data_IF_491703997939
#
_entry.id   IF_491703997939
#
_cell.length_a   1.000
_cell.length_b   1.000
_cell.length_c   1.000
_cell.angle_alpha   90.00
_cell.angle_beta   90.00
_cell.angle_gamma   90.00
#
_symmetry.space_group_name_H-M   'P 1'
#
loop_
_entity.id
_entity.type
_entity.pdbx_description
1 polymer ?
#
# COMPACT_ATOMS: atom_id res chain seq x y z
N UNK A 1 -42.50 -46.43 -23.77
CA UNK A 1 -42.81 -45.81 -21.78
C UNK A 1 -41.06 -45.39 -22.00
N UNK A 2 -41.23 -44.04 -21.92
CA UNK A 2 -39.70 -42.96 -21.23
C UNK A 2 -39.73 -43.01 -19.81
N UNK A 3 -38.43 -43.37 -19.07
CA UNK A 3 -37.93 -42.38 -19.26
C UNK A 3 -36.06 -42.52 -19.33
N UNK A 4 -35.87 -41.46 -20.23
CA UNK A 4 -34.27 -40.67 -19.98
C UNK A 4 -34.02 -39.74 -18.56
N UNK A 5 -33.60 -40.26 -18.09
CA UNK A 5 -33.25 -39.31 -16.39
C UNK A 5 -31.59 -39.76 -16.21
N UNK A 6 -30.64 -37.83 -16.77
CA UNK A 6 -29.95 -37.27 -16.01
C UNK A 6 -28.91 -37.61 -15.05
N UNK A 7 -28.26 -37.91 -15.65
CA UNK A 7 -26.41 -37.96 -14.66
C UNK A 7 -25.42 -37.01 -15.72
N UNK A 8 -25.42 -35.77 -16.03
CA UNK A 8 -24.33 -35.39 -16.83
C UNK A 8 -24.63 -33.50 -16.04
N UNK A 9 -25.44 -33.28 -14.93
CA UNK A 9 -25.19 -31.84 -14.38
C UNK A 9 -24.54 -31.75 -12.91
N UNK A 10 -23.56 -32.64 -12.68
CA UNK A 10 -22.82 -32.46 -11.28
C UNK A 10 -21.58 -32.33 -11.42
N UNK A 11 -20.88 -31.53 -12.46
CA UNK A 11 -19.40 -31.32 -13.04
C UNK A 11 -19.01 -29.83 -12.93
N UNK A 12 -19.92 -28.91 -12.56
CA UNK A 12 -19.92 -27.26 -12.82
C UNK A 12 -19.99 -26.56 -11.21
N UNK A 13 -20.11 -26.99 -10.46
CA UNK A 13 -20.01 -26.03 -9.28
C UNK A 13 -18.78 -26.59 -7.98
N UNK A 14 -17.86 -26.78 -8.37
CA UNK A 14 -16.82 -26.66 -7.36
C UNK A 14 -15.45 -25.79 -8.78
N UNK A 15 -16.29 -24.84 -9.54
CA UNK A 15 -15.29 -23.79 -9.32
C UNK A 15 -15.01 -23.23 -8.06
N UNK A 16 -14.30 -23.97 -7.14
CA UNK A 16 -13.70 -23.72 -5.83
C UNK A 16 -13.07 -22.21 -6.07
N UNK A 17 -13.77 -21.27 -5.03
CA UNK A 17 -12.67 -19.75 -4.84
C UNK A 17 -11.92 -19.62 -4.86
N UNK A 18 -10.61 -19.48 -6.23
CA UNK A 18 -9.73 -19.18 -6.30
C UNK A 18 -10.19 -17.20 -6.43
N UNK A 19 -10.10 -16.94 -5.23
CA UNK A 19 -10.46 -15.95 -5.13
C UNK A 19 -9.18 -15.62 -4.61
N UNK A 20 -7.48 -15.71 -5.47
CA UNK A 20 -6.47 -15.47 -5.43
C UNK A 20 -6.64 -14.16 -4.34
N UNK A 21 -6.12 -13.80 -2.70
CA UNK A 21 -6.13 -13.13 -2.31
C UNK A 21 -4.73 -12.16 -2.88
N UNK A 22 -5.20 -11.51 -4.13
CA UNK A 22 -4.59 -10.32 -4.95
C UNK A 22 -5.15 -9.16 -3.61
N UNK A 23 -3.51 -8.97 -3.27
CA UNK A 23 -3.27 -7.41 -2.71
C UNK A 23 -4.40 -6.50 -3.58
N UNK A 24 -5.59 -5.54 -2.80
CA UNK A 24 -6.92 -5.10 -3.48
C UNK A 24 -5.54 -3.52 -4.01
N UNK A 25 -4.73 -3.99 -4.93
CA UNK A 25 -3.65 -2.84 -5.19
C UNK A 25 -3.93 -2.84 -6.67
N UNK A 26 -4.14 -1.91 -7.51
CA UNK A 26 -4.35 -1.45 -8.76
C UNK A 26 -3.38 -0.51 -9.57
N UNK A 27 -2.08 -0.76 -10.09
CA UNK A 27 -1.17 0.36 -10.73
C UNK A 27 -1.94 0.59 -11.99
N UNK A 28 -2.19 1.99 -12.04
CA UNK A 28 -2.38 2.39 -13.54
C UNK A 28 -1.26 3.06 -14.28
N UNK A 29 -0.15 2.57 -15.90
CA UNK A 29 0.37 3.16 -16.98
C UNK A 29 -0.03 3.45 -17.65
N UNK A 30 0.13 5.07 -18.58
CA UNK A 30 -0.30 5.60 -19.28
C UNK A 30 0.41 6.71 -20.35
N UNK A 31 0.29 6.84 -21.34
CA UNK A 31 0.85 8.23 -22.15
C UNK A 31 -0.71 8.73 -22.63
N UNK A 32 0.40 9.98 -22.41
CA UNK A 32 -1.34 11.34 -22.87
C UNK A 32 -1.10 10.93 -24.30
N UNK A 33 0.23 11.07 -24.83
CA UNK A 33 0.29 10.98 -26.38
C UNK A 33 -0.09 9.82 -27.56
N UNK A 34 -1.37 8.83 -26.89
CA UNK A 34 -1.59 7.84 -27.75
C UNK A 34 -3.50 8.24 -27.87
N UNK A 35 -3.67 8.59 -28.75
CA UNK A 35 -4.62 8.53 -29.40
C UNK A 35 -6.28 9.43 -29.05
N UNK A 36 -6.16 10.47 -29.40
CA UNK A 36 -7.22 11.14 -30.34
C UNK A 36 -7.11 12.29 -31.19
N UNK A 37 -7.45 12.46 -32.13
CA UNK A 37 -7.62 13.21 -33.19
C UNK A 37 -8.65 14.52 -32.57
N UNK A 38 -9.06 14.56 -31.21
CA UNK A 38 -9.88 15.33 -31.26
C UNK A 38 -9.13 16.08 -29.97
N UNK A 39 -8.97 17.70 -30.38
CA UNK A 39 -8.52 18.53 -29.30
C UNK A 39 -9.12 19.04 -28.52
N UNK A 40 -8.31 18.37 -27.20
CA UNK A 40 -9.36 18.54 -26.10
C UNK A 40 -10.21 17.42 -25.19
N UNK A 41 -9.88 15.89 -25.86
CA UNK A 41 -10.72 15.28 -24.84
C UNK A 41 -10.08 14.81 -24.08
N UNK A 42 -10.84 14.36 -22.83
CA UNK A 42 -10.50 14.15 -21.17
C UNK A 42 -10.86 12.64 -21.28
N UNK A 43 -9.23 11.97 -21.03
CA UNK A 43 -9.39 10.32 -20.98
C UNK A 43 -9.38 9.92 -19.68
N UNK A 44 -10.45 8.95 -19.54
CA UNK A 44 -11.10 8.66 -18.59
C UNK A 44 -10.10 7.13 -18.33
N UNK A 45 -9.73 6.99 -17.13
CA UNK A 45 -9.61 5.32 -16.59
C UNK A 45 -10.62 4.90 -15.06
N UNK A 46 -10.88 3.76 -15.01
CA UNK A 46 -11.33 3.32 -13.70
C UNK A 46 -10.71 2.26 -13.32
N UNK A 47 -10.48 2.71 -11.72
CA UNK A 47 -9.43 1.76 -10.87
C UNK A 47 -10.38 1.05 -10.32
N UNK A 48 -10.36 -0.01 -9.96
CA UNK A 48 -11.49 -0.85 -8.74
C UNK A 48 -10.44 -1.72 -7.88
N UNK A 49 -10.04 -0.75 -6.97
CA UNK A 49 -8.19 -1.25 -6.12
C UNK A 49 -8.99 -0.19 -5.16
N UNK A 50 -8.72 -0.65 -3.67
CA UNK A 50 -8.58 0.42 -2.74
C UNK A 50 -7.55 0.86 -2.16
N UNK A 51 -6.38 0.91 -3.22
CA UNK A 51 -4.47 1.43 -3.09
C UNK A 51 -4.02 1.19 -4.45
N UNK A 52 -3.23 1.75 -4.51
CA UNK A 52 -2.67 1.67 -5.71
C UNK A 52 -1.98 2.80 -6.21
N UNK A 53 -1.09 3.00 -7.82
CA UNK A 53 -0.46 3.88 -8.43
C UNK A 53 -0.97 4.55 -9.53
N UNK A 54 -0.89 5.39 -9.88
CA UNK A 54 -1.12 5.93 -11.47
C UNK A 54 0.28 6.83 -12.24
N UNK A 55 0.77 6.73 -12.97
CA UNK A 55 1.82 7.19 -13.62
C UNK A 55 1.36 7.27 -15.26
N UNK A 56 1.83 8.77 -15.02
CA UNK A 56 1.41 9.54 -16.89
C UNK A 56 2.23 10.12 -17.24
N UNK A 57 2.62 9.11 -18.28
CA UNK A 57 3.52 9.68 -19.06
C UNK A 57 3.38 10.85 -20.01
N UNK A 58 4.33 12.03 -20.18
CA UNK A 58 3.90 13.19 -21.65
C UNK A 58 2.77 13.55 -21.55
N UNK A 59 2.00 13.98 -20.09
CA UNK A 59 1.02 14.22 -20.06
C UNK A 59 0.18 15.33 -21.24
N UNK A 60 -0.88 15.37 -21.62
CA UNK A 60 -1.40 16.20 -22.46
C UNK A 60 -2.95 16.39 -22.21
N UNK A 61 -3.73 17.24 -22.24
CA UNK A 61 -4.78 17.66 -22.37
C UNK A 61 -5.23 16.94 -20.87
N UNK A 62 -6.22 16.34 -20.38
CA UNK A 62 -6.72 15.97 -19.43
C UNK A 62 -6.75 14.13 -18.88
N UNK A 63 -6.43 13.81 -17.58
CA UNK A 63 -6.99 12.59 -17.07
C UNK A 63 -7.68 12.33 -16.18
N UNK A 64 -8.65 11.97 -16.21
CA UNK A 64 -9.73 11.54 -15.08
C UNK A 64 -9.27 9.95 -14.29
N UNK A 65 -9.21 9.75 -13.51
CA UNK A 65 -9.06 8.70 -12.54
C UNK A 65 -10.16 8.78 -12.00
N UNK A 66 -11.23 7.65 -12.38
CA UNK A 66 -12.21 7.16 -11.20
C UNK A 66 -12.04 6.01 -10.44
N UNK A 67 -11.76 6.26 -8.91
CA UNK A 67 -11.20 4.75 -7.66
C UNK A 67 -12.21 4.74 -7.01
N UNK A 68 -12.55 3.21 -7.42
CA UNK A 68 -13.69 2.30 -6.61
C UNK A 68 -13.08 1.24 -5.59
N UNK A 69 -13.32 1.39 -4.65
CA UNK A 69 -13.12 -0.68 -3.98
C UNK A 69 -13.92 -1.58 -4.57
N UNK A 70 -12.97 -2.19 -4.84
CA UNK A 70 -13.25 -3.67 -5.17
C UNK A 70 -14.27 -4.60 -4.57
N UNK A 71 -14.52 -4.16 -3.44
CA UNK A 71 -15.33 -4.76 -2.26
C UNK A 71 -16.88 -4.17 -2.60
N UNK A 72 -18.13 -5.12 -2.93
CA UNK A 72 -18.88 -4.35 -3.66
C UNK A 72 -19.90 -3.83 -1.84
N UNK A 73 -20.78 -2.52 -2.10
CA UNK A 73 -20.58 -1.76 -0.83
C UNK A 73 -20.13 -0.50 -0.09
N UNK A 74 -18.63 -1.38 -0.33
CA UNK A 74 -17.86 -0.63 0.67
C UNK A 74 -17.81 1.05 -0.24
N UNK A 75 -18.13 1.86 0.99
CA UNK A 75 -17.99 3.16 0.18
C UNK A 75 -16.65 3.75 0.96
N UNK A 76 -15.84 4.50 -0.11
CA UNK A 76 -14.61 5.07 0.88
C UNK A 76 -14.77 6.45 1.58
N UNK A 77 -14.35 6.63 3.08
CA UNK A 77 -15.10 7.72 3.51
C UNK A 77 -13.70 8.83 3.42
N UNK A 78 -12.96 8.41 3.18
CA UNK A 78 -11.49 9.89 2.45
C UNK A 78 -10.62 9.10 1.60
N UNK A 79 -9.97 9.83 0.30
CA UNK A 79 -9.05 9.20 -0.58
C UNK A 79 -8.02 10.10 0.28
N UNK A 80 -6.62 9.33 0.23
CA UNK A 80 -5.18 10.04 0.88
C UNK A 80 -4.27 9.87 -0.44
N UNK A 81 -3.33 10.75 -0.86
CA UNK A 81 -2.78 10.64 -1.56
C UNK A 81 -1.32 10.89 -1.71
N UNK A 82 -0.35 10.34 -2.29
CA UNK A 82 1.37 10.25 -2.28
C UNK A 82 1.87 10.85 -3.17
N UNK A 83 2.28 12.15 -3.82
CA UNK A 83 3.13 12.18 -5.33
C UNK A 83 3.93 11.20 -5.31
N UNK A 84 4.42 10.92 -6.35
CA UNK A 84 5.67 10.14 -6.69
C UNK A 84 6.59 11.04 -6.85
N UNK A 85 8.11 10.67 -6.42
CA UNK A 85 9.25 12.05 -6.86
C UNK A 85 9.58 12.41 -8.59
N UNK A 86 9.63 13.66 -8.54
CA UNK A 86 10.00 14.07 -9.91
C UNK A 86 8.63 14.26 -10.71
N UNK A 87 7.35 14.68 -9.93
CA UNK A 87 6.18 14.99 -10.38
C UNK A 87 6.47 16.06 -11.18
N UNK A 88 6.17 16.03 -12.77
CA UNK A 88 6.50 17.08 -13.65
C UNK A 88 5.23 17.10 -14.57
N UNK A 89 4.79 18.70 -14.88
CA UNK A 89 3.90 18.66 -16.34
C UNK A 89 2.51 18.47 -15.83
N UNK A 90 2.24 18.41 -15.02
CA UNK A 90 0.56 18.31 -14.50
C UNK A 90 -0.07 18.33 -13.30
N UNK A 91 -1.27 19.37 -12.96
CA UNK A 91 -1.60 19.58 -11.82
C UNK A 91 -2.55 18.50 -11.43
N UNK A 92 -2.57 17.92 -9.71
CA UNK A 92 -3.51 17.08 -9.88
C UNK A 92 -4.74 17.14 -9.10
N UNK A 93 -5.88 17.40 -9.38
CA UNK A 93 -7.47 17.43 -8.67
C UNK A 93 -7.89 16.17 -8.00
N UNK A 94 -8.39 16.84 -7.08
CA UNK A 94 -9.34 15.83 -6.15
C UNK A 94 -11.47 16.42 -6.74
N UNK A 95 -12.19 15.32 -7.93
CA UNK A 95 -13.18 15.91 -7.70
C UNK A 95 -13.99 15.78 -6.88
N UNK A 96 -15.13 16.98 -6.85
CA UNK A 96 -15.79 17.12 -5.65
C UNK A 96 -17.19 17.45 -6.97
N UNK A 97 -18.66 17.30 -6.17
CA UNK A 97 -19.66 17.37 -7.04
C UNK A 97 -19.62 18.62 -7.37
N UNK A 98 -19.40 20.03 -7.28
CA UNK A 98 -18.98 20.83 -8.15
C UNK A 98 -17.72 22.00 -8.59
N UNK A 99 -16.43 20.99 -8.08
CA UNK A 99 -15.45 21.79 -8.17
C UNK A 99 -14.27 20.89 -8.06
N UNK A 100 -12.94 21.34 -8.62
CA UNK A 100 -11.61 20.74 -8.40
C UNK A 100 -10.77 20.98 -7.30
N UNK A 101 -10.39 20.28 -6.46
CA UNK A 101 -9.47 20.72 -5.54
C UNK A 101 -8.04 20.40 -5.56
N UNK A 102 -7.29 21.38 -5.69
CA UNK A 102 -5.71 21.51 -6.19
C UNK A 102 -5.29 20.32 -4.52
N UNK A 103 -4.54 19.68 -5.37
CA UNK A 103 -3.72 18.41 -4.19
C UNK A 103 -2.57 17.99 -4.30
N UNK A 104 -2.03 18.44 -5.71
CA UNK A 104 -0.45 17.98 -5.85
C UNK A 104 -0.30 18.92 -7.37
N UNK A 105 0.79 19.82 -7.44
CA UNK A 105 1.31 20.67 -8.39
C UNK A 105 2.85 20.35 -8.36
N UNK A 106 3.54 20.66 -9.40
CA UNK A 106 5.47 20.74 -9.82
C UNK A 106 5.84 21.20 -8.33
N UNK A 107 6.63 20.67 -8.39
CA UNK A 107 7.32 21.07 -6.75
C UNK A 107 6.79 21.07 -5.39
N UNK A 108 5.89 20.08 -5.27
CA UNK A 108 5.33 19.64 -4.32
C UNK A 108 6.20 18.66 -3.54
N UNK A 109 6.52 18.92 -2.47
CA UNK A 109 6.95 17.61 -1.65
C UNK A 109 6.54 16.23 -1.71
N UNK A 110 7.13 14.92 -2.14
CA UNK A 110 6.94 13.92 -2.65
C UNK A 110 6.82 12.69 -1.20
N UNK A 111 6.66 13.18 -0.12
CA UNK A 111 6.79 12.52 1.48
C UNK A 111 5.03 13.15 2.11
N UNK A 112 4.40 14.00 1.61
CA UNK A 112 3.41 14.90 1.64
C UNK A 112 1.90 13.67 1.51
N UNK A 113 1.59 12.97 2.46
CA UNK A 113 0.00 12.70 2.09
C UNK A 113 -0.42 13.80 2.60
N UNK A 114 -1.77 14.03 1.37
CA UNK A 114 -3.02 14.76 1.21
C UNK A 114 -4.43 13.83 1.70
N UNK A 115 -5.34 14.28 2.42
CA UNK A 115 -6.74 13.03 2.30
C UNK A 115 -7.68 13.79 2.09
N UNK A 116 -8.38 13.63 1.93
CA UNK A 116 -9.38 14.49 1.23
C UNK A 116 -10.77 13.51 1.62
N UNK A 117 -11.82 13.94 2.15
CA UNK A 117 -13.24 12.98 2.76
C UNK A 117 -14.08 12.71 1.27
N UNK A 118 -14.32 11.96 0.90
CA UNK A 118 -15.16 11.18 -0.30
C UNK A 118 -16.65 11.44 -0.27
N UNK A 119 -17.44 12.46 -0.31
CA UNK A 119 -18.81 12.55 -0.73
C UNK A 119 -19.80 10.96 -0.86
N UNK A 120 -20.58 11.51 -0.28
CA UNK A 120 -21.48 10.04 0.76
C UNK A 120 -21.89 9.47 -0.73
N UNK A 121 -22.35 10.24 -2.05
CA UNK A 121 -23.48 9.76 -3.06
C UNK A 121 -22.34 9.17 -4.28
N UNK A 122 -21.12 9.76 -4.48
CA UNK A 122 -20.29 9.81 -5.65
C UNK A 122 -18.74 8.95 -5.70
N UNK A 123 -18.67 8.12 -6.96
CA UNK A 123 -16.84 7.36 -6.63
C UNK A 123 -16.15 8.66 -6.73
N UNK A 124 -15.31 8.66 -6.24
CA UNK A 124 -14.01 9.38 -5.80
C UNK A 124 -13.63 9.67 -6.85
N UNK A 125 -12.63 10.62 -7.61
CA UNK A 125 -12.30 10.75 -9.09
C UNK A 125 -11.43 11.87 -8.69
N UNK A 126 -10.27 11.54 -9.05
CA UNK A 126 -9.07 11.82 -9.37
C UNK A 126 -8.80 12.89 -10.44
N UNK A 127 -8.68 14.18 -10.71
CA UNK A 127 -8.25 14.78 -11.96
C UNK A 127 -6.96 15.13 -12.26
N UNK A 128 -5.96 15.15 -13.66
CA UNK A 128 -5.14 15.23 -13.47
C UNK A 128 -4.96 16.10 -14.79
N UNK A 129 -4.09 17.66 -14.97
CA UNK A 129 -4.84 18.45 -16.06
C UNK A 129 -3.27 18.82 -16.44
N UNK A 130 -2.63 18.37 -18.01
CA UNK A 130 -1.67 18.78 -18.31
C UNK A 130 -1.43 20.29 -18.12
N UNK A 131 -0.15 20.65 -17.98
CA UNK A 131 0.12 21.93 -17.53
C UNK A 131 0.49 22.65 -19.08
N UNK A 132 0.19 24.27 -18.88
CA UNK A 132 -0.06 24.24 -20.69
C UNK A 132 1.55 24.73 -20.82
N UNK A 133 2.03 25.06 -19.70
CA UNK A 133 3.97 25.28 -20.27
C UNK A 133 4.30 23.76 -20.41
N UNK A 134 4.75 23.54 -21.39
CA UNK A 134 5.18 22.25 -21.77
C UNK A 134 6.33 22.01 -20.93
N UNK A 135 6.67 20.90 -20.43
CA UNK A 135 8.44 21.37 -20.20
C UNK A 135 9.25 20.67 -20.70
N UNK A 136 10.09 21.50 -20.79
CA UNK A 136 11.27 20.84 -21.83
C UNK A 136 12.16 19.37 -21.26
N UNK A 137 11.59 18.24 -22.13
CA UNK A 137 12.05 16.82 -22.26
C UNK A 137 10.76 15.77 -21.00
N UNK A 138 11.05 14.97 -20.86
CA UNK A 138 10.55 13.95 -20.47
C UNK A 138 9.55 14.96 -19.46
N UNK A 139 8.06 14.51 -19.60
CA UNK A 139 7.14 14.83 -18.31
C UNK A 139 6.48 13.54 -17.60
N UNK A 140 6.38 13.43 -16.34
CA UNK A 140 5.96 12.10 -16.11
C UNK A 140 5.22 12.96 -14.16
N UNK A 141 3.91 12.65 -15.02
CA UNK A 141 3.29 12.73 -13.24
C UNK A 141 2.42 11.61 -12.61
N UNK A 142 2.74 11.80 -11.49
CA UNK A 142 2.15 10.17 -10.77
C UNK A 142 2.00 10.68 -9.14
N UNK A 143 1.22 9.30 -8.91
CA UNK A 143 0.36 9.24 -7.40
C UNK A 143 0.62 7.83 -6.71
N UNK A 144 0.59 7.80 -5.86
CA UNK A 144 0.13 6.95 -4.61
C UNK A 144 -1.37 7.29 -4.11
N UNK A 145 -2.56 6.47 -4.43
CA UNK A 145 -3.69 6.43 -3.33
C UNK A 145 -4.01 5.18 -3.00
N UNK A 146 -4.51 5.92 -1.27
CA UNK A 146 -5.42 4.76 -0.72
C UNK A 146 -6.64 5.31 -0.33
N UNK A 147 -7.93 4.62 -0.20
CA UNK A 147 -9.18 4.50 -0.12
C UNK A 147 -9.32 4.19 1.83
N UNK A 148 -9.55 4.84 2.44
CA UNK A 148 -9.94 5.04 3.75
C UNK A 148 -11.64 4.59 3.71
N UNK A 149 -11.74 3.71 5.00
CA UNK A 149 -13.23 3.02 5.00
C UNK A 149 -13.20 3.59 6.09
N UNK A 150 -15.59 3.22 6.27
CA UNK A 150 -15.67 3.84 7.71
C UNK A 150 -15.62 2.76 8.55
N UNK A 151 -14.69 1.87 8.73
CA UNK A 151 -14.69 1.13 10.02
C UNK A 151 -13.65 1.94 11.41
N UNK A 152 -14.26 2.57 11.86
CA UNK A 152 -14.38 2.84 13.66
C UNK A 152 -12.70 3.47 13.70
N UNK A 153 -12.21 4.56 13.39
CA UNK A 153 -11.33 5.14 14.10
C UNK A 153 -10.92 6.15 13.08
N UNK A 154 -11.50 6.58 12.30
CA UNK A 154 -10.75 7.86 11.73
C UNK A 154 -11.07 8.89 11.87
N UNK A 155 -11.03 8.89 13.19
CA UNK A 155 -11.07 9.67 14.72
C UNK A 155 -9.65 9.68 15.29
N UNK A 156 -8.61 8.70 15.05
CA UNK A 156 -7.70 8.58 15.76
C UNK A 156 -6.65 8.69 15.40
N UNK A 157 -6.76 8.53 13.80
CA UNK A 157 -5.39 8.12 12.74
C UNK A 157 -3.98 9.10 13.18
N UNK A 158 -4.03 10.04 13.53
CA UNK A 158 -2.95 11.51 13.23
C UNK A 158 -2.74 11.94 14.49
N UNK A 159 -2.55 11.84 15.74
CA UNK A 159 -2.80 12.43 16.60
C UNK A 159 -2.36 11.28 18.04
N UNK A 160 -3.01 10.77 18.23
CA UNK A 160 -3.13 9.65 19.47
C UNK A 160 -2.17 8.44 18.81
N UNK A 161 -2.34 7.89 17.63
CA UNK A 161 -1.50 6.59 17.41
C UNK A 161 -0.11 6.69 17.46
N UNK A 162 0.74 7.80 17.25
CA UNK A 162 1.99 8.06 17.41
C UNK A 162 2.37 8.06 18.35
N UNK A 163 2.17 7.80 20.10
CA UNK A 163 2.32 7.20 21.04
C UNK A 163 2.58 5.95 21.35
N UNK A 164 1.34 5.43 20.93
CA UNK A 164 1.04 3.74 20.88
C UNK A 164 2.20 3.57 20.02
N UNK A 165 2.76 3.86 18.80
CA UNK A 165 3.39 3.11 17.69
C UNK A 165 4.86 2.70 18.64
N UNK A 166 5.20 3.55 19.33
CA UNK A 166 7.01 3.44 19.86
C UNK A 166 6.41 2.66 21.51
N UNK A 167 6.04 2.02 21.61
CA UNK A 167 5.23 0.82 22.77
C UNK A 167 6.06 -0.39 21.88
N UNK A 168 7.09 -1.07 22.94
CA UNK A 168 6.76 -2.37 22.33
C UNK A 168 5.85 -3.48 22.76
N UNK A 169 5.73 -4.06 21.67
CA UNK A 169 4.55 -4.84 21.73
C UNK A 169 4.32 -6.19 23.01
N UNK A 170 3.35 -6.29 22.79
CA UNK A 170 3.14 -7.35 23.88
C UNK A 170 2.93 -8.63 23.34
N UNK A 171 3.29 -9.76 23.75
CA UNK A 171 3.15 -10.86 23.51
C UNK A 171 1.74 -11.57 22.37
N UNK A 172 0.76 -11.04 23.00
CA UNK A 172 -0.31 -11.36 21.83
C UNK A 172 -0.27 -10.58 20.69
N UNK A 173 -0.02 -8.95 21.05
CA UNK A 173 0.25 -8.23 19.67
C UNK A 173 1.40 -9.01 18.52
N UNK A 174 2.39 -9.46 19.33
CA UNK A 174 3.07 -10.04 18.17
C UNK A 174 2.56 -11.46 17.48
N UNK A 175 2.16 -11.97 18.25
CA UNK A 175 1.27 -13.32 17.88
C UNK A 175 0.05 -13.26 16.72
N UNK A 176 -0.36 -12.13 16.66
CA UNK A 176 -1.60 -11.19 16.05
C UNK A 176 -0.96 -10.79 14.61
N UNK A 177 0.34 -10.00 15.22
CA UNK A 177 0.82 -8.93 14.05
C UNK A 177 1.47 -10.47 12.90
N UNK A 178 1.79 -11.11 13.34
CA UNK A 178 2.26 -12.31 11.84
C UNK A 178 1.41 -12.78 10.98
N UNK A 179 0.35 -12.59 11.66
CA UNK A 179 -1.49 -13.29 10.87
C UNK A 179 -1.90 -12.05 9.78
N UNK A 180 -1.76 -10.55 10.49
CA UNK A 180 -2.58 -9.63 10.27
C UNK A 180 -1.57 -8.54 8.94
N UNK A 181 -0.40 -8.71 9.54
CA UNK A 181 0.63 -7.34 8.65
C UNK A 181 0.34 -7.49 7.43
N UNK A 182 0.41 -6.51 6.56
CA UNK A 182 0.92 -6.28 5.59
C UNK A 182 1.97 -7.12 4.74
N UNK A 183 3.26 -6.93 5.66
CA UNK A 183 4.66 -7.64 5.78
C UNK A 183 4.69 -8.40 6.80
N UNK A 184 5.68 -9.47 6.33
CA UNK A 184 6.41 -10.15 7.81
C UNK A 184 7.77 -10.62 7.21
N UNK A 185 8.85 -9.94 7.69
CA UNK A 185 10.48 -10.61 7.20
C UNK A 185 11.33 -10.82 7.85
N UNK A 186 11.72 -11.62 8.18
CA UNK A 186 13.29 -11.98 9.22
C UNK A 186 14.28 -11.57 8.37
N UNK A 187 15.14 -10.80 9.40
CA UNK A 187 16.50 -10.36 8.23
C UNK A 187 17.40 -9.70 9.53
N UNK A 188 18.24 -9.14 9.36
CA UNK A 188 19.36 -8.30 10.23
C UNK A 188 19.49 -6.72 10.12
N UNK A 189 19.62 -6.00 11.18
CA UNK A 189 19.49 -4.17 10.40
C UNK A 189 20.98 -4.11 9.93
N UNK A 190 21.26 -3.86 8.83
CA UNK A 190 22.21 -3.10 8.23
C UNK A 190 22.98 -1.79 8.61
N UNK A 191 21.77 -0.81 8.41
CA UNK A 191 21.96 0.45 9.22
C UNK A 191 21.05 1.24 9.32
N UNK A 192 20.58 1.94 10.26
CA UNK A 192 19.69 3.23 10.42
C UNK A 192 19.98 4.59 9.91
N UNK A 193 19.15 5.27 9.37
CA UNK A 193 19.19 6.61 9.32
C UNK A 193 17.98 7.52 9.48
N UNK A 194 18.61 8.13 9.93
CA UNK A 194 17.39 9.30 10.36
C UNK A 194 17.38 10.42 9.91
N UNK A 195 15.94 10.77 9.42
CA UNK A 195 15.44 12.30 8.96
C UNK A 195 14.85 13.33 9.56
N UNK A 196 15.23 14.13 10.40
CA UNK A 196 14.96 15.07 11.23
C UNK A 196 13.87 15.72 10.79
N UNK A 197 14.16 16.34 9.24
CA UNK A 197 12.88 16.94 8.93
C UNK A 197 11.32 16.34 8.71
N UNK A 198 11.39 14.74 8.43
CA UNK A 198 10.35 14.31 7.86
C UNK A 198 9.69 13.31 9.58
N UNK A 199 10.82 13.42 10.43
CA UNK A 199 10.50 12.78 12.13
C UNK A 199 10.61 11.22 11.65
N UNK A 200 11.04 10.90 10.48
CA UNK A 200 11.11 9.04 10.55
C UNK A 200 12.98 8.84 10.46
N UNK A 201 13.08 7.65 10.89
CA UNK A 201 13.88 6.65 10.59
C UNK A 201 13.75 5.72 9.76
N UNK A 202 14.47 5.41 9.47
CA UNK A 202 14.83 4.32 7.80
C UNK A 202 15.56 3.25 8.66
N UNK A 203 15.19 1.99 8.48
CA UNK A 203 15.83 0.84 8.77
C UNK A 203 16.34 -0.16 7.44
N UNK A 204 17.38 -0.27 7.06
CA UNK A 204 17.95 -1.22 6.27
C UNK A 204 18.15 -2.48 6.98
N UNK A 205 17.16 -3.14 6.25
CA UNK A 205 16.78 -4.90 6.37
C UNK A 205 17.87 -5.43 4.77
N UNK A 206 18.78 -5.99 5.69
CA UNK A 206 19.23 -7.21 4.58
C UNK A 206 19.56 -8.36 5.01
N UNK A 207 20.02 -9.39 4.40
CA UNK A 207 19.84 -11.13 4.59
C UNK A 207 18.17 -11.51 4.68
N UNK A 208 17.10 -10.71 4.13
CA UNK A 208 15.77 -11.07 4.38
C UNK A 208 14.85 -12.35 3.96
N UNK A 209 14.40 -12.79 4.84
CA UNK A 209 13.47 -13.76 4.04
C UNK A 209 11.77 -13.03 4.31
N UNK A 210 11.42 -12.91 3.33
CA UNK A 210 10.09 -12.76 3.12
C UNK A 210 8.86 -13.61 3.71
N UNK A 211 8.54 -13.37 4.72
CA UNK A 211 7.31 -14.87 4.61
C UNK A 211 6.16 -14.44 4.01
N UNK A 212 5.45 -12.54 4.23
CA UNK A 212 4.38 -12.36 3.65
C UNK A 212 5.14 -10.64 3.29
N UNK A 213 4.28 -10.37 1.75
CA UNK A 213 4.57 -8.91 1.70
C UNK A 213 3.07 -8.62 0.55
N UNK A 214 2.72 -7.50 0.56
CA UNK A 214 1.51 -7.37 -0.03
C UNK A 214 1.82 -6.44 -1.64
N UNK A 215 2.71 -5.35 -1.81
CA UNK A 215 2.82 -4.78 -2.68
C UNK A 215 3.96 -4.86 -3.15
N UNK A 216 5.65 -5.86 -2.42
CA UNK A 216 6.50 -6.08 -3.30
C UNK A 216 7.58 -4.83 -2.41
N UNK A 217 7.22 -4.21 -1.19
CA UNK A 217 8.30 -3.38 -0.98
C UNK A 217 9.68 -3.98 -0.20
N UNK A 218 9.90 -5.40 -0.21
CA UNK A 218 11.30 -6.03 -0.26
C UNK A 218 11.60 -6.36 -1.48
N UNK A 219 12.86 -6.41 -2.05
CA UNK A 219 13.10 -6.52 -3.18
C UNK A 219 14.31 -7.66 -3.05
N UNK A 220 14.49 -8.63 -4.26
CA UNK A 220 15.21 -9.97 -4.07
C UNK A 220 16.78 -9.40 -4.17
N UNK A 221 17.53 -9.70 -3.75
CA UNK A 221 18.97 -9.73 -4.19
C UNK A 221 19.55 -10.13 -5.26
N UNK A 222 20.24 -9.62 -6.23
CA UNK A 222 20.45 -10.09 -7.54
C UNK A 222 21.91 -10.97 -7.16
N UNK A 223 22.00 -12.30 -7.07
CA UNK A 223 22.79 -13.17 -6.87
C UNK A 223 22.37 -14.19 -6.16
N UNK A 224 23.17 -15.49 -6.20
CA UNK A 224 22.70 -17.04 -5.29
C UNK A 224 22.22 -17.13 -4.21
N UNK A 225 22.32 -15.96 -3.40
CA UNK A 225 22.04 -16.18 -1.70
C UNK A 225 20.16 -16.06 -1.61
N UNK A 226 19.64 -15.60 -3.13
CA UNK A 226 18.33 -15.21 -3.09
C UNK A 226 17.59 -14.73 -2.05
N UNK A 227 17.95 -13.35 -1.61
CA UNK A 227 17.94 -12.98 0.22
C UNK A 227 17.32 -11.83 -0.33
N UNK A 228 16.54 -11.49 1.08
CA UNK A 228 15.49 -9.93 0.32
C UNK A 228 16.31 -9.12 1.00
N UNK A 229 16.08 -7.79 0.67
CA UNK A 229 16.24 -6.73 1.30
C UNK A 229 15.99 -5.01 0.99
N UNK A 230 15.62 -4.16 1.85
CA UNK A 230 14.81 -3.39 1.50
C UNK A 230 14.74 -2.44 2.92
N UNK A 231 13.68 -1.26 2.92
CA UNK A 231 13.52 -0.35 4.00
C UNK A 231 12.33 -0.57 4.76
N UNK A 232 12.87 -0.17 6.01
CA UNK A 232 11.13 -0.14 7.19
C UNK A 232 11.26 1.40 7.39
N UNK A 233 10.24 2.04 7.82
CA UNK A 233 9.96 3.31 8.29
C UNK A 233 9.45 2.87 9.70
N UNK A 234 9.74 4.26 10.35
CA UNK A 234 9.35 4.24 12.10
C UNK A 234 9.41 5.75 12.47
N UNK A 235 9.16 6.27 13.46
CA UNK A 235 8.99 7.72 13.92
C UNK A 235 10.22 7.67 14.58
N UNK A 236 10.80 8.52 14.11
CA UNK A 236 11.93 9.35 14.94
C UNK A 236 12.41 9.70 16.44
N UNK A 237 11.19 9.47 16.94
CA UNK A 237 11.25 9.34 18.61
C UNK A 237 10.81 8.12 18.79
N UNK A 238 11.00 6.97 17.88
CA UNK A 238 10.57 5.38 19.14
C UNK A 238 12.59 5.19 18.97
N UNK A 239 13.60 6.25 18.61
CA UNK A 239 15.09 5.89 18.75
C UNK A 239 15.40 4.64 18.62
N UNK A 240 14.93 4.05 17.44
CA UNK A 240 15.80 2.97 16.75
C UNK A 240 16.89 3.31 16.42
N UNK A 241 17.80 1.94 16.77
CA UNK A 241 19.03 1.47 16.28
C UNK A 241 19.73 0.06 15.75
N UNK A 242 20.63 0.24 15.24
CA UNK A 242 21.22 -0.78 14.91
C UNK A 242 21.44 -1.86 15.74
N UNK A 243 21.05 -2.61 16.04
CA UNK A 243 21.02 -3.49 16.62
C UNK A 243 21.59 -4.93 16.31
N UNK A 244 22.05 -5.69 17.35
CA UNK A 244 22.93 -7.24 17.06
C UNK A 244 21.96 -7.98 16.92
N UNK A 245 22.11 -9.09 15.84
CA UNK A 245 21.21 -10.50 15.82
C UNK A 245 19.82 -10.35 14.25
N UNK A 246 19.19 -11.13 14.65
CA UNK A 246 17.98 -11.18 13.32
C UNK A 246 16.47 -11.00 14.61
N UNK A 247 16.14 -10.02 13.97
CA UNK A 247 14.77 -9.53 13.89
C UNK A 247 13.99 -10.12 13.10
N UNK A 248 12.19 -10.19 13.46
CA UNK A 248 11.03 -10.19 12.96
C UNK A 248 10.39 -8.95 12.57
N UNK A 249 10.24 -8.77 11.80
CA UNK A 249 9.44 -6.81 11.25
C UNK A 249 8.35 -7.65 10.42
N UNK A 250 7.37 -6.75 11.18
CA UNK A 250 6.11 -7.05 11.18
C UNK A 250 5.41 -5.63 10.80
N UNK A 251 4.51 -5.18 9.80
CA UNK A 251 3.76 -3.89 10.03
C UNK A 251 2.69 -3.51 8.62
N UNK A 252 2.96 -2.52 8.44
CA UNK A 252 1.67 -1.89 8.02
C UNK A 252 2.85 -1.23 6.20
N UNK A 253 1.97 -1.78 5.04
CA UNK A 253 2.69 -1.14 3.99
C UNK A 253 1.59 0.21 3.61
N UNK A 254 1.99 1.14 3.99
CA UNK A 254 1.46 2.62 3.34
C UNK A 254 2.06 3.35 2.17
N UNK A 255 1.59 3.88 1.48
CA UNK A 255 1.61 4.62 -0.45
C UNK A 255 2.87 3.71 -0.38
N UNK A 256 3.13 2.51 -0.98
CA UNK A 256 4.00 1.50 -1.59
C UNK A 256 5.35 1.47 -0.46
N UNK A 257 5.53 2.06 0.80
CA UNK A 257 6.06 2.06 2.13
C UNK A 257 6.48 1.43 3.30
N UNK A 258 6.92 0.45 3.68
CA UNK A 258 7.07 -0.51 4.46
C UNK A 258 7.17 0.41 6.09
N UNK A 259 6.29 0.20 6.85
CA UNK A 259 5.91 0.77 8.18
C UNK A 259 6.12 0.19 9.46
N UNK A 260 6.72 0.19 10.55
CA UNK A 260 7.15 -0.74 11.13
C UNK A 260 5.99 -0.75 12.39
N UNK A 261 5.70 -2.04 12.60
CA UNK A 261 4.87 -2.19 13.76
C UNK A 261 5.35 -2.82 14.67
N UNK A 262 5.59 -4.55 14.88
CA UNK A 262 6.34 -4.97 15.72
C UNK A 262 7.69 -5.53 15.06
N UNK A 263 9.21 -5.58 15.93
CA UNK A 263 10.53 -5.37 15.61
C UNK A 263 11.00 -6.53 16.80
N UNK A 264 10.20 -7.64 17.54
CA UNK A 264 10.91 -8.42 18.24
C UNK A 264 12.28 -9.46 17.73
N UNK A 265 13.16 -9.60 18.67
CA UNK A 265 14.18 -10.35 17.95
C UNK A 265 13.57 -11.98 17.76
N UNK A 266 14.08 -12.39 16.14
CA UNK A 266 13.54 -14.08 16.08
C UNK A 266 13.50 -15.02 16.94
N UNK A 267 14.44 -15.10 17.92
CA UNK A 267 14.53 -16.17 18.45
C UNK A 267 13.42 -16.42 19.83
N UNK A 268 13.39 -14.79 20.41
CA UNK A 268 12.36 -14.85 21.41
C UNK A 268 10.74 -14.95 20.78
N UNK A 269 10.60 -14.26 19.53
CA UNK A 269 9.73 -14.98 18.69
C UNK A 269 9.34 -16.32 18.86
N UNK A 270 10.11 -17.28 18.54
CA UNK A 270 10.08 -18.35 17.87
C UNK A 270 9.79 -19.38 19.53
N UNK A 271 10.60 -19.20 20.58
CA UNK A 271 10.09 -19.12 21.86
C UNK A 271 8.65 -19.30 22.18
N UNK A 272 8.55 -17.67 21.75
CA UNK A 272 6.98 -17.37 22.46
C UNK A 272 5.80 -18.40 21.27
N UNK A 273 6.01 -18.33 20.01
CA UNK A 273 5.35 -18.74 18.75
C UNK A 273 5.09 -20.40 19.73
N UNK A 274 6.50 -21.32 19.99
CA UNK A 274 5.88 -22.44 20.24
C UNK A 274 5.39 -22.77 21.61
N UNK A 275 5.39 -22.01 22.20
CA UNK A 275 4.82 -22.05 23.41
C UNK A 275 3.55 -21.59 23.03
N UNK A 276 3.02 -20.92 22.37
CA UNK A 276 1.33 -20.61 22.07
C UNK A 276 1.03 -21.77 21.39
N UNK A 277 1.98 -22.01 20.66
CA UNK A 277 1.43 -23.55 19.54
C UNK A 277 1.10 -24.48 20.35
N UNK A 278 1.90 -24.84 21.96
CA UNK A 278 1.29 -26.37 22.69
C UNK A 278 0.54 -25.65 23.67
N UNK A 279 0.26 -24.30 23.88
CA UNK A 279 -1.01 -24.02 24.72
C UNK A 279 -2.44 -24.20 23.48
N UNK A 280 -2.57 -24.21 22.64
CA UNK A 280 -3.47 -24.15 21.33
C UNK A 280 -3.93 -23.09 21.16
N UNK A 281 -3.48 -21.51 21.36
CA UNK A 281 -3.33 -20.31 21.51
C UNK A 281 -3.02 -19.35 20.24
N UNK A 282 -2.51 -19.77 19.42
CA UNK A 282 -2.30 -19.43 18.19
C UNK A 282 -3.15 -18.68 16.89
N UNK A 283 -3.47 -17.54 16.73
CA UNK A 283 -4.21 -17.02 15.93
C UNK A 283 -4.19 -17.15 14.34
N UNK A 284 -2.76 -17.83 13.96
CA UNK A 284 -2.88 -18.38 12.56
C UNK A 284 -0.83 -19.48 12.74
N UNK A 285 -1.30 -19.94 12.01
CA UNK A 285 0.19 -20.54 11.17
C UNK A 285 1.26 -20.25 10.57
N UNK A 286 2.04 -20.14 11.27
CA UNK A 286 3.47 -19.17 11.11
C UNK A 286 4.50 -20.65 10.28
N UNK A 287 4.81 -20.16 9.15
CA UNK A 287 6.24 -21.62 8.44
C UNK A 287 7.72 -21.01 9.22
N UNK A 288 7.38 -22.13 10.75
CA UNK A 288 8.74 -22.05 11.34
C UNK A 288 9.81 -23.44 10.46
N UNK A 289 11.15 -22.65 10.31
CA UNK A 289 12.26 -23.39 9.96
C UNK A 289 12.41 -24.39 10.41
#
# INVERSE_FOLDING_TARGET
>A
MSPKGSWILQYLHTVCFLTCCTADLCNWRGSGVVGSSLSGSVQQVRLRCSAGSVTWFSPRHALRVVLQPNVWGARPVAVCVKALRGLRGAAVFVERAASLDLVLQDGESPEQVRCFRAHKAQSVAIFLQASPQIPAGPSVVGFRYELLRDNSSAKEVQTSTVQAACQPCSELEILKAVCNSDFVIRGFIRNVSHDSERQTSLVEVQKGRVYRQRSGVFEREPGLSGSWHGYIHTHLRCGVKAGAGQFLFTGSELFGEAWLGCAPRFKDFQSLYRSAKKAHQLPCDFPTD
#
